data_IF_263046747132
#
_entry.id   IF_263046747132
#
_cell.length_a   1.000
_cell.length_b   1.000
_cell.length_c   1.000
_cell.angle_alpha   90.00
_cell.angle_beta   90.00
_cell.angle_gamma   90.00
#
_symmetry.space_group_name_H-M   'P 1'
#
loop_
_entity.id
_entity.type
_entity.pdbx_description
1 polymer ?
#
# COMPACT_ATOMS: atom_id res chain seq x y z
N UNK A 1 -0.33 -25.57 -7.99
CA UNK A 1 0.05 -24.83 -6.78
C UNK A 1 -1.02 -23.70 -6.60
N UNK A 2 -2.18 -23.65 -5.58
CA UNK A 2 -2.83 -22.48 -5.17
C UNK A 2 -2.10 -21.11 -4.64
N UNK A 3 -2.84 -20.19 -5.20
CA UNK A 3 -2.42 -18.62 -4.47
C UNK A 3 -2.28 -18.38 -3.20
N UNK A 4 -2.66 -19.17 -2.00
CA UNK A 4 -2.43 -19.07 -0.64
C UNK A 4 -0.79 -19.72 -0.48
N UNK A 5 -0.85 -21.19 -1.57
CA UNK A 5 0.06 -21.96 -1.32
C UNK A 5 1.64 -21.09 -1.64
N UNK A 6 1.32 -20.25 -3.32
CA UNK A 6 2.44 -19.37 -3.82
C UNK A 6 2.94 -18.35 -2.84
N UNK A 7 1.84 -17.68 -2.09
CA UNK A 7 2.31 -16.71 -1.01
C UNK A 7 2.78 -16.85 0.08
N UNK A 8 2.69 -18.21 1.03
CA UNK A 8 3.35 -18.83 1.64
C UNK A 8 4.69 -19.07 1.73
N UNK A 9 4.58 -19.99 0.47
CA UNK A 9 5.95 -20.72 0.07
C UNK A 9 6.85 -20.02 -0.57
N UNK A 10 6.54 -18.85 -1.54
CA UNK A 10 7.36 -18.23 -2.24
C UNK A 10 7.10 -16.98 -1.55
N UNK A 11 6.16 -15.86 -1.87
CA UNK A 11 5.95 -14.25 -1.49
C UNK A 11 6.93 -14.04 -0.22
N UNK A 12 6.25 -14.73 0.48
CA UNK A 12 6.25 -14.27 2.35
C UNK A 12 7.90 -14.55 2.76
N UNK A 13 8.52 -15.82 2.08
CA UNK A 13 10.25 -15.68 2.32
C UNK A 13 10.72 -14.50 1.26
N UNK A 14 10.31 -14.07 0.47
CA UNK A 14 11.36 -13.03 -0.39
C UNK A 14 10.95 -12.07 0.83
N UNK A 15 9.79 -11.75 0.69
CA UNK A 15 9.40 -10.38 1.83
C UNK A 15 10.41 -10.12 3.01
N UNK A 16 10.50 -11.18 3.93
CA UNK A 16 11.38 -11.50 5.11
C UNK A 16 13.07 -11.48 4.36
N UNK A 17 12.91 -12.11 3.41
CA UNK A 17 14.92 -11.81 2.88
C UNK A 17 14.97 -10.15 2.35
N UNK A 18 13.64 -9.54 2.32
CA UNK A 18 14.63 -8.00 2.29
C UNK A 18 14.16 -7.40 3.08
N UNK A 19 13.70 -7.78 4.39
CA UNK A 19 13.15 -7.06 5.33
C UNK A 19 12.01 -6.48 6.40
N UNK A 20 11.38 -6.64 5.21
CA UNK A 20 9.92 -6.93 5.74
C UNK A 20 9.06 -7.69 6.94
N UNK A 21 8.55 -7.32 7.65
CA UNK A 21 8.10 -8.38 9.30
C UNK A 21 8.97 -8.71 9.43
N UNK A 22 10.28 -8.08 9.99
CA UNK A 22 11.70 -8.48 10.77
C UNK A 22 12.59 -6.93 11.36
N UNK A 23 12.26 -6.01 10.19
CA UNK A 23 13.06 -4.87 10.45
C UNK A 23 11.84 -4.41 11.58
N UNK A 24 12.06 -3.39 12.50
CA UNK A 24 11.81 -2.14 13.60
C UNK A 24 10.64 -1.66 12.22
N UNK A 25 9.71 -1.15 12.73
CA UNK A 25 8.46 -0.35 11.92
C UNK A 25 8.05 -0.68 11.06
N UNK A 26 8.73 -1.96 10.60
CA UNK A 26 7.74 -2.69 9.52
C UNK A 26 6.87 -3.48 9.63
N UNK A 27 5.82 -3.23 8.53
CA UNK A 27 4.68 -4.14 8.54
C UNK A 27 4.22 -4.88 7.39
N UNK A 28 4.22 -5.81 7.54
CA UNK A 28 3.33 -6.57 6.08
C UNK A 28 2.02 -6.75 6.70
N UNK A 29 0.78 -5.81 6.00
CA UNK A 29 -0.47 -6.35 6.29
C UNK A 29 -0.97 -6.91 5.05
N UNK A 30 -1.44 -8.27 5.26
CA UNK A 30 -1.91 -9.35 4.27
C UNK A 30 -3.40 -8.99 4.46
N UNK A 31 -4.00 -9.51 3.12
CA UNK A 31 -5.59 -9.50 2.87
C UNK A 31 -5.93 -7.65 3.35
N UNK A 32 -5.14 -6.99 2.90
CA UNK A 32 -5.64 -5.37 3.28
C UNK A 32 -7.18 -5.00 2.33
N UNK A 33 -8.15 -5.15 3.50
CA UNK A 33 -9.30 -4.48 2.85
C UNK A 33 -9.35 -2.73 2.46
N UNK A 34 -9.56 -2.42 1.31
CA UNK A 34 -9.17 -1.15 0.33
C UNK A 34 -10.97 -0.98 0.64
N UNK A 35 -11.39 -1.66 0.01
CA UNK A 35 -13.24 -0.77 -0.31
C UNK A 35 -14.04 -2.03 0.55
N UNK A 36 -15.52 -1.42 1.15
CA UNK A 36 -16.38 -2.45 1.54
C UNK A 36 -17.64 -1.90 0.37
N UNK A 37 -16.73 -2.28 -0.78
CA UNK A 37 -18.07 -2.47 -2.10
C UNK A 37 -19.18 -1.20 -2.15
N UNK A 38 -19.17 -1.25 -3.53
CA UNK A 38 -20.36 -0.08 -3.86
C UNK A 38 -21.58 -0.50 -3.48
N UNK A 39 -22.43 0.66 -3.22
CA UNK A 39 -24.13 -0.10 -2.97
C UNK A 39 -24.77 0.01 -4.20
N UNK A 40 -25.48 -1.55 -4.26
CA UNK A 40 -25.89 -1.09 -6.08
C UNK A 40 -27.91 -1.56 -5.61
N UNK A 41 -28.23 -0.98 -6.99
CA UNK A 41 -29.84 -0.76 -6.41
C UNK A 41 -29.71 -2.31 -6.22
N UNK A 42 -31.05 -2.58 -5.51
CA UNK A 42 -31.14 -3.88 -5.32
C UNK A 42 -31.28 -4.49 -3.75
N UNK A 43 -30.32 -3.84 -3.28
CA UNK A 43 -29.97 -3.69 -1.31
C UNK A 43 -28.83 -4.52 -1.31
N UNK A 44 -27.84 -4.67 -2.27
CA UNK A 44 -26.44 -5.36 -1.87
C UNK A 44 -25.24 -4.02 -2.29
N UNK A 45 -24.18 -5.10 -2.06
CA UNK A 45 -23.05 -4.09 -2.65
C UNK A 45 -22.20 -5.21 -3.46
N UNK A 46 -21.43 -4.34 -4.66
CA UNK A 46 -20.30 -4.85 -5.26
C UNK A 46 -19.38 -5.44 -4.25
N UNK A 47 -18.40 -6.34 -4.73
CA UNK A 47 -17.57 -7.05 -4.51
C UNK A 47 -16.48 -6.17 -3.78
N UNK A 48 -16.19 -5.71 -2.40
CA UNK A 48 -14.90 -5.48 -1.55
C UNK A 48 -13.75 -5.55 -2.69
N UNK A 49 -12.99 -4.29 -1.92
CA UNK A 49 -11.92 -4.78 -2.57
C UNK A 49 -10.67 -5.14 -1.69
N UNK A 50 -9.50 -5.94 -1.74
CA UNK A 50 -8.35 -6.62 -0.95
C UNK A 50 -7.53 -6.68 -1.74
N UNK A 51 -6.50 -5.56 -1.07
CA UNK A 51 -5.15 -6.38 -1.79
C UNK A 51 -4.30 -7.41 -1.15
N UNK A 52 -3.36 -8.17 -1.70
CA UNK A 52 -3.04 -9.47 -0.80
C UNK A 52 -1.69 -8.57 0.22
N UNK A 53 -1.22 -7.90 -0.38
CA UNK A 53 -0.50 -7.33 0.69
C UNK A 53 0.17 -5.45 0.59
N UNK A 54 -0.57 -5.17 2.11
CA UNK A 54 0.45 -3.72 1.77
C UNK A 54 1.69 -3.51 2.46
N UNK A 55 2.71 -3.15 2.16
CA UNK A 55 3.77 -2.91 2.80
C UNK A 55 4.03 -1.36 3.50
N UNK A 56 4.03 -1.72 4.75
CA UNK A 56 3.97 -0.29 5.84
C UNK A 56 5.57 -0.41 6.38
N UNK A 57 5.87 0.84 6.36
CA UNK A 57 7.45 1.49 6.87
C UNK A 57 7.65 2.65 7.89
N UNK A 58 7.53 2.32 9.20
CA UNK A 58 7.59 4.24 9.93
C UNK A 58 6.16 4.65 9.56
N UNK A 59 4.93 3.82 10.13
CA UNK A 59 3.88 4.40 9.94
C UNK A 59 3.05 4.83 8.13
N UNK A 60 3.64 4.52 7.24
CA UNK A 60 3.52 4.59 5.73
C UNK A 60 3.21 4.03 4.93
N UNK A 61 2.21 3.46 4.20
CA UNK A 61 1.81 2.38 3.55
C UNK A 61 2.94 2.53 2.42
N UNK A 62 3.47 1.95 1.98
CA UNK A 62 4.78 2.15 0.81
C UNK A 62 4.58 1.39 -0.95
N UNK A 63 4.24 0.33 -0.23
CA UNK A 63 3.67 -0.53 -1.80
C UNK A 63 2.87 -1.73 -1.96
N UNK A 64 2.25 -2.02 -2.44
CA UNK A 64 0.98 -3.22 -2.95
C UNK A 64 1.63 -3.89 -3.40
N UNK A 65 1.52 -5.16 -3.31
CA UNK A 65 1.57 -6.70 -4.13
C UNK A 65 0.21 -7.14 -4.22
N UNK A 66 0.27 -7.64 -5.46
CA UNK A 66 -1.00 -8.45 -6.03
C UNK A 66 0.02 -9.76 -6.24
N UNK A 67 -0.24 -11.05 -5.44
CA UNK A 67 -0.35 -12.26 -6.09
C UNK A 67 -1.39 -13.14 -6.73
N UNK A 68 -0.37 -14.14 -7.28
CA UNK A 68 -1.06 -15.26 -8.09
C UNK A 68 -0.71 -16.42 -8.23
N UNK A 69 -1.25 -17.07 -8.54
CA UNK A 69 -0.71 -18.74 -8.50
C UNK A 69 0.66 -18.95 -9.05
N UNK A 70 1.66 -19.57 -9.08
CA UNK A 70 2.81 -19.89 -9.27
C UNK A 70 2.46 -20.76 -11.23
N UNK A 71 1.38 -20.93 -11.23
CA UNK A 71 0.87 -21.66 -12.89
C UNK A 71 0.53 -20.56 -13.37
N UNK A 72 0.26 -19.20 -13.35
CA UNK A 72 -0.06 -18.37 -14.24
C UNK A 72 0.76 -17.04 -14.54
N UNK A 73 0.93 -16.09 -15.77
CA UNK A 73 2.04 -15.47 -15.66
C UNK A 73 1.82 -14.37 -14.67
N UNK A 74 2.77 -13.13 -14.36
CA UNK A 74 3.20 -11.96 -13.60
C UNK A 74 2.38 -11.06 -13.90
N UNK A 75 2.22 -11.50 -15.10
CA UNK A 75 1.41 -10.08 -16.56
C UNK A 75 0.01 -10.02 -15.38
N UNK A 76 -1.19 -11.18 -15.33
CA UNK A 76 -2.32 -11.44 -14.83
C UNK A 76 -2.49 -10.47 -13.43
N UNK A 77 -1.89 -10.23 -12.42
CA UNK A 77 -2.00 -9.18 -11.07
C UNK A 77 -1.92 -7.54 -11.33
N UNK A 78 -1.19 -7.42 -12.89
CA UNK A 78 -0.44 -5.84 -13.29
C UNK A 78 -1.72 -4.96 -13.10
N UNK A 79 -3.00 -4.92 -13.88
CA UNK A 79 -4.00 -4.25 -13.87
C UNK A 79 -4.69 -4.28 -12.54
N UNK A 80 -4.70 -5.05 -11.84
CA UNK A 80 -5.50 -4.79 -10.18
C UNK A 80 -4.25 -4.35 -9.03
N UNK A 81 -3.01 -4.61 -9.64
CA UNK A 81 -2.04 -3.92 -8.71
C UNK A 81 -1.96 -2.59 -8.59
N UNK A 82 -2.14 -1.81 -10.10
CA UNK A 82 -2.19 -0.80 -10.40
C UNK A 82 -3.31 0.14 -10.22
N UNK A 83 -4.45 -0.92 -10.36
CA UNK A 83 -6.23 -0.19 -9.59
C UNK A 83 -6.02 0.17 -8.12
N UNK A 84 -5.36 -1.11 -7.12
CA UNK A 84 -5.24 -0.83 -6.35
C UNK A 84 -4.19 0.30 -5.72
N UNK A 85 -3.16 0.77 -6.10
CA UNK A 85 -1.98 1.66 -6.49
C UNK A 85 -2.47 3.12 -6.08
N UNK A 86 -3.45 3.30 -6.92
CA UNK A 86 -4.05 4.80 -7.38
C UNK A 86 -5.37 4.86 -6.82
N UNK A 87 -6.22 3.88 -5.94
CA UNK A 87 -6.79 4.07 -5.07
C UNK A 87 -6.12 4.62 -3.82
N UNK A 88 -4.83 4.21 -3.19
CA UNK A 88 -4.47 4.19 -2.22
C UNK A 88 -3.53 5.75 -2.24
N UNK A 89 -3.12 6.09 -3.35
CA UNK A 89 -2.37 6.92 -3.40
C UNK A 89 -0.87 6.59 -3.13
N UNK A 90 -0.30 5.17 -3.89
CA UNK A 90 0.67 4.71 -3.31
C UNK A 90 1.78 4.63 -4.84
N UNK A 91 2.86 5.12 -4.95
CA UNK A 91 3.72 5.36 -6.13
C UNK A 91 4.48 3.74 -6.31
N UNK A 92 4.55 3.02 -5.60
CA UNK A 92 5.38 1.67 -6.14
C UNK A 92 4.47 0.21 -5.67
N UNK A 93 4.18 -0.02 -6.74
CA UNK A 93 3.34 -1.76 -6.96
C UNK A 93 3.76 -2.89 -7.19
N UNK A 94 3.36 -3.86 -6.90
CA UNK A 94 3.87 -4.95 -7.73
C UNK A 94 2.70 -6.07 -8.12
N UNK A 95 2.88 -6.98 -9.08
CA UNK A 95 2.51 -8.30 -9.52
C UNK A 95 3.73 -9.23 -8.97
N UNK A 96 2.80 -10.42 -8.14
CA UNK A 96 3.85 -11.93 -8.09
C UNK A 96 3.07 -13.02 -8.66
N UNK A 97 3.68 -14.04 -9.13
CA UNK A 97 3.28 -15.37 -8.84
C UNK A 97 4.39 -16.34 -8.39
N UNK A 98 4.98 -15.59 -7.28
CA UNK A 98 6.32 -16.23 -6.50
C UNK A 98 7.51 -16.19 -7.26
N UNK A 99 7.59 -16.71 -8.01
CA UNK A 99 8.77 -16.97 -9.03
C UNK A 99 9.37 -15.27 -9.84
N UNK A 100 8.46 -15.06 -10.09
CA UNK A 100 8.74 -13.49 -10.41
C UNK A 100 8.03 -12.90 -9.67
N UNK A 101 8.48 -11.19 -10.13
CA UNK A 101 8.01 -10.28 -9.31
C UNK A 101 8.33 -8.92 -10.60
N UNK A 102 7.29 -8.65 -10.94
CA UNK A 102 6.90 -7.18 -11.81
C UNK A 102 6.68 -5.96 -11.06
N UNK A 103 7.54 -5.17 -11.05
CA UNK A 103 7.45 -4.12 -10.09
C UNK A 103 7.15 -2.46 -11.11
N UNK A 104 5.87 -1.97 -10.93
CA UNK A 104 5.60 -0.70 -11.45
C UNK A 104 5.46 0.48 -10.66
N UNK A 105 5.90 1.47 -11.24
CA UNK A 105 5.77 2.41 -11.11
C UNK A 105 5.07 3.65 -11.30
N UNK A 106 3.97 3.85 -10.57
CA UNK A 106 2.49 4.69 -10.93
C UNK A 106 3.53 5.92 -10.97
N UNK A 107 4.42 7.12 -10.25
CA UNK A 107 4.38 8.31 -11.41
C UNK A 107 4.92 8.29 -12.53
N UNK A 108 6.12 6.96 -12.57
CA UNK A 108 7.09 7.57 -14.17
C UNK A 108 6.38 6.25 -15.43
N UNK A 109 5.69 5.64 -14.76
CA UNK A 109 4.88 4.70 -15.68
C UNK A 109 5.89 3.69 -15.97
N UNK A 110 7.22 3.55 -15.23
CA UNK A 110 8.02 2.50 -15.39
C UNK A 110 8.27 1.25 -14.73
N UNK A 111 7.64 0.15 -15.68
CA UNK A 111 7.53 -0.83 -15.20
C UNK A 111 8.71 -1.88 -15.75
N UNK A 112 8.65 -3.84 -15.01
CA UNK A 112 9.44 -4.21 -15.73
C UNK A 112 10.27 -5.43 -14.19
N UNK A 113 10.24 -6.27 -14.67
CA UNK A 113 10.63 -7.62 -13.80
C UNK A 113 11.83 -7.12 -12.73
N UNK A 114 12.27 -7.57 -11.60
CA UNK A 114 12.90 -7.55 -10.67
C UNK A 114 13.01 -8.72 -9.90
N UNK A 115 14.14 -8.74 -9.51
CA UNK A 115 14.94 -10.04 -8.74
C UNK A 115 14.55 -10.37 -7.65
N UNK A 116 14.33 -9.06 -6.88
CA UNK A 116 13.57 -9.14 -5.23
C UNK A 116 12.78 -8.09 -4.62
N UNK A 117 12.24 -7.85 -4.13
CA UNK A 117 11.26 -6.96 -3.36
C UNK A 117 12.40 -6.17 -2.64
N UNK A 118 12.37 -4.80 -2.71
CA UNK A 118 13.29 -4.02 -1.81
C UNK A 118 13.26 -3.88 -0.92
N UNK A 119 14.12 -3.20 0.38
CA UNK A 119 14.00 -3.20 0.95
C UNK A 119 13.14 -2.05 1.90
N UNK A 120 13.19 -2.08 3.06
CA UNK A 120 12.16 -0.94 4.24
C UNK A 120 12.80 0.41 3.66
N UNK A 121 13.87 0.66 3.49
CA UNK A 121 14.86 1.31 3.30
C UNK A 121 15.09 2.22 2.05
N UNK A 122 15.17 0.89 1.26
CA UNK A 122 14.97 1.57 -0.15
C UNK A 122 13.89 1.91 -0.69
N UNK A 123 12.83 1.18 -0.45
CA UNK A 123 11.55 1.59 -0.67
C UNK A 123 11.16 3.18 -0.27
N UNK A 124 11.56 3.16 0.81
CA UNK A 124 11.36 4.68 1.15
C UNK A 124 12.21 5.32 1.10
N UNK A 125 13.33 5.35 0.20
CA UNK A 125 14.41 6.61 0.21
C UNK A 125 13.96 6.93 -1.79
N UNK A 126 12.91 5.43 -2.12
CA UNK A 126 12.53 5.85 -3.32
C UNK A 126 11.14 6.36 -3.37
N UNK A 127 10.28 6.33 -2.73
CA UNK A 127 9.53 7.15 -2.11
C UNK A 127 9.51 8.47 -2.08
N UNK A 128 10.23 8.97 -1.21
CA UNK A 128 10.68 10.23 -0.54
C UNK A 128 12.51 10.60 -1.15
N UNK A 129 12.60 10.90 -2.25
CA UNK A 129 13.67 11.41 -2.84
C UNK A 129 13.97 12.42 -2.01
N UNK A 130 13.50 13.65 -1.37
CA UNK A 130 13.67 14.43 -0.95
C UNK A 130 13.66 14.29 0.68
N UNK A 131 14.68 14.08 1.44
CA UNK A 131 14.68 14.27 3.18
C UNK A 131 13.74 15.25 3.29
N UNK A 132 12.85 15.21 4.44
CA UNK A 132 12.17 16.00 5.39
C UNK A 132 12.15 15.45 6.74
N UNK A 133 12.90 16.02 7.48
CA UNK A 133 13.24 15.55 9.09
C UNK A 133 11.13 15.92 9.65
N UNK A 134 10.96 16.85 9.07
CA UNK A 134 9.09 16.57 9.89
C UNK A 134 8.66 15.98 9.15
N UNK A 135 8.39 15.06 7.77
CA UNK A 135 7.70 13.97 7.63
C UNK A 135 8.09 12.87 8.30
N UNK A 136 9.54 12.97 8.47
CA UNK A 136 9.36 11.42 9.18
C UNK A 136 9.22 11.05 10.43
N UNK A 137 8.95 12.70 11.20
CA UNK A 137 8.47 12.11 12.30
C UNK A 137 7.08 12.35 12.59
N UNK A 138 6.56 12.84 11.79
CA UNK A 138 4.95 12.90 11.91
C UNK A 138 4.81 11.16 11.10
N UNK A 139 6.02 10.92 10.16
CA UNK A 139 5.49 9.24 9.82
C UNK A 139 5.10 8.29 11.05
N UNK A 140 5.90 8.92 12.29
CA UNK A 140 6.17 7.80 13.26
C UNK A 140 4.75 7.88 14.43
N UNK A 141 4.44 9.07 14.05
CA UNK A 141 2.65 9.30 14.86
C UNK A 141 1.81 8.32 14.39
N UNK A 142 1.32 7.15 15.23
CA UNK A 142 0.25 6.39 14.86
C UNK A 142 -1.28 6.82 14.67
N UNK A 143 -1.99 6.79 13.70
CA UNK A 143 -3.30 7.19 13.89
C UNK A 143 -4.01 6.56 15.29
N UNK A 144 -5.09 7.83 15.30
CA UNK A 144 -6.20 7.41 16.58
C UNK A 144 -6.71 6.33 15.91
N UNK A 145 -6.91 5.32 17.12
CA UNK A 145 -8.12 4.43 16.43
C UNK A 145 -9.23 4.71 18.06
N UNK A 146 -10.58 4.37 17.70
CA UNK A 146 -11.53 4.55 18.42
C UNK A 146 -11.72 3.40 19.07
N UNK A 147 -10.91 2.80 20.42
CA UNK A 147 -10.81 1.99 21.44
C UNK A 147 -9.92 0.52 20.58
N UNK A 148 -9.43 0.74 19.45
CA UNK A 148 -9.17 -0.28 18.37
C UNK A 148 -10.16 -0.48 17.71
N UNK A 149 -11.24 -0.30 17.83
CA UNK A 149 -12.62 -0.40 17.11
C UNK A 149 -12.58 -0.24 15.74
N UNK A 150 -12.16 0.82 15.48
CA UNK A 150 -12.41 1.75 14.33
C UNK A 150 -10.86 2.56 13.60
N UNK A 151 -10.17 1.73 12.65
CA UNK A 151 -9.02 1.94 11.48
C UNK A 151 -9.38 2.76 10.85
N UNK A 152 -8.79 4.30 10.65
CA UNK A 152 -8.67 5.20 9.65
C UNK A 152 -8.87 4.35 8.02
N UNK A 153 -10.15 4.59 7.37
CA UNK A 153 -9.96 4.01 6.02
C UNK A 153 -8.79 4.66 4.99
N UNK A 154 -8.47 4.07 4.16
CA UNK A 154 -7.68 4.61 3.33
C UNK A 154 -7.65 5.67 2.82
N UNK A 155 -8.70 6.75 2.35
CA UNK A 155 -9.09 7.77 1.80
C UNK A 155 -8.99 8.97 3.15
N UNK A 156 -8.66 8.53 4.36
CA UNK A 156 -9.00 9.57 5.47
C UNK A 156 -7.21 9.48 5.91
N UNK A 157 -6.90 8.47 5.73
CA UNK A 157 -5.27 8.25 5.88
C UNK A 157 -4.45 9.30 4.57
N UNK A 158 -5.35 9.36 3.33
CA UNK A 158 -4.87 9.97 2.56
C UNK A 158 -4.52 11.66 3.07
N UNK A 159 -5.87 11.44 3.57
CA UNK A 159 -5.93 13.22 3.87
C UNK A 159 -5.19 13.84 4.81
N UNK A 160 -4.98 12.75 6.14
CA UNK A 160 -4.02 13.27 6.79
C UNK A 160 -2.51 13.60 6.64
N UNK A 161 -2.33 12.59 5.52
CA UNK A 161 -0.70 12.14 5.00
C UNK A 161 -0.41 13.32 4.05
N UNK A 162 -1.44 13.79 3.21
CA UNK A 162 -1.44 15.02 2.45
C UNK A 162 -0.86 16.04 3.34
N UNK A 163 -1.38 16.40 4.15
CA UNK A 163 -1.84 17.70 5.25
C UNK A 163 -0.73 18.02 5.73
N UNK A 164 -0.17 16.33 6.76
CA UNK A 164 0.66 16.36 7.17
C UNK A 164 2.48 16.73 6.27
N UNK A 165 2.20 16.32 4.76
CA UNK A 165 3.67 16.28 3.98
C UNK A 165 3.18 18.24 3.39
N UNK A 166 1.79 18.77 4.20
CA UNK A 166 2.22 20.27 3.06
C UNK A 166 2.74 20.95 4.22
N UNK A 167 2.23 20.45 5.76
CA UNK A 167 2.81 21.46 6.77
C UNK A 167 4.22 20.87 6.89
N UNK A 168 4.96 19.95 6.88
CA UNK A 168 6.19 19.02 6.50
C UNK A 168 7.15 20.49 5.71
N UNK A 169 6.58 20.92 4.79
CA UNK A 169 7.01 21.43 3.22
C UNK A 169 6.64 23.39 3.70
N UNK A 170 5.87 23.59 4.72
CA UNK A 170 6.11 24.92 5.47
C UNK A 170 4.64 25.40 4.74
N UNK A 171 3.72 24.86 4.21
CA UNK A 171 2.49 25.16 3.23
C UNK A 171 1.41 26.24 4.22
N UNK A 172 1.68 27.30 4.11
CA UNK A 172 0.54 28.18 4.82
C UNK A 172 -0.81 27.75 4.79
N UNK A 173 -1.55 27.19 3.94
CA UNK A 173 -2.78 27.10 3.36
C UNK A 173 -2.86 25.76 2.87
N UNK A 174 -4.15 24.80 3.91
CA UNK A 174 -4.25 23.45 3.03
C UNK A 174 -5.70 23.81 2.85
N UNK A 175 -6.24 23.29 1.54
CA UNK A 175 -7.48 22.85 1.40
C UNK A 175 -7.87 21.39 1.31
N UNK A 176 -8.57 20.86 2.46
CA UNK A 176 -8.99 19.21 2.04
C UNK A 176 -10.49 19.38 1.52
N UNK A 177 -10.53 18.79 0.30
CA UNK A 177 -12.30 19.04 -0.31
C UNK A 177 -12.33 17.47 -0.22
N UNK A 178 -13.59 16.76 1.15
CA UNK A 178 -14.30 15.88 1.44
C UNK A 178 -15.71 15.76 1.12
N UNK A 179 -16.22 14.59 1.07
CA UNK A 179 -17.60 14.44 0.92
C UNK A 179 -18.45 14.45 2.34
N UNK A 180 -19.23 15.31 2.69
CA UNK A 180 -19.90 15.05 3.90
C UNK A 180 -20.34 13.88 4.55
N UNK A 181 -20.09 13.67 5.97
CA UNK A 181 -20.24 12.24 6.41
C UNK A 181 -18.97 11.07 6.31
N UNK A 182 -17.87 11.07 5.51
CA UNK A 182 -17.00 10.67 5.04
C UNK A 182 -16.22 10.33 6.36
N UNK A 183 -15.91 11.05 7.47
CA UNK A 183 -15.73 10.68 8.76
C UNK A 183 -14.19 11.80 9.09
N UNK A 184 -14.21 12.86 8.16
CA UNK A 184 -13.41 14.02 8.68
C UNK A 184 -14.08 14.52 9.43
#
# INVERSE_FOLDING_TARGET
>A
MNEAETRAEYIDPKLKASGWGVMEDTKVLREYKITAGKIQTGGGRAKPLFADYVLAYQGRKLAIIEAKSNEFEVGEGVAQAKNYAEKMHIDTTYSSNGKEIYQICMKTGKEGLVASFPSPDELWNKTFDTQNQWRDKFSQVPFEDVGHTKDARYYQEIAVNNAMAAIAEDKSRILLTIRANSGL
#
